data_IF_414628152511
#
_entry.id   IF_414628152511
#
_cell.length_a   1.000
_cell.length_b   1.000
_cell.length_c   1.000
_cell.angle_alpha   90.00
_cell.angle_beta   90.00
_cell.angle_gamma   90.00
#
_symmetry.space_group_name_H-M   'P 1'
#
loop_
_entity.id
_entity.type
_entity.pdbx_description
1 polymer ?
#
# COMPACT_ATOMS: atom_id res chain seq x y z
N UNK A 1 17.33 1.20 3.05
CA UNK A 1 18.25 1.33 2.02
C UNK A 1 17.89 0.88 0.68
N UNK A 2 17.74 1.86 -0.42
CA UNK A 2 16.77 0.63 -2.03
C UNK A 2 18.00 -0.57 -1.94
N UNK A 3 17.59 -1.20 -2.02
CA UNK A 3 18.07 -2.72 -3.11
C UNK A 3 17.55 -3.09 -4.35
N UNK A 4 17.78 -2.09 -4.90
CA UNK A 4 17.42 -2.09 -6.28
C UNK A 4 17.55 -3.29 -7.39
N UNK A 5 16.85 -3.61 -8.50
CA UNK A 5 17.50 -4.77 -9.58
C UNK A 5 16.89 -5.89 -9.01
N UNK A 6 18.04 -6.66 -9.57
CA UNK A 6 17.74 -8.35 -9.89
C UNK A 6 16.88 -8.74 -10.87
N UNK A 7 15.78 -8.36 -11.64
CA UNK A 7 15.28 -8.72 -12.99
C UNK A 7 16.12 -8.61 -14.35
N UNK A 8 17.38 -8.15 -14.07
CA UNK A 8 17.26 -7.81 -15.10
C UNK A 8 19.15 -8.87 -15.64
N UNK A 9 19.37 -10.18 -15.43
CA UNK A 9 20.14 -11.10 -16.19
C UNK A 9 20.23 -11.06 -16.61
N UNK A 10 20.72 -10.97 -17.68
CA UNK A 10 20.75 -11.06 -19.27
C UNK A 10 20.97 -13.24 -19.05
N UNK A 11 20.14 -13.32 -20.58
CA UNK A 11 19.50 -15.06 -20.86
C UNK A 11 20.22 -15.88 -21.59
N UNK A 12 21.27 -14.57 -22.62
CA UNK A 12 21.87 -15.10 -23.83
C UNK A 12 23.20 -15.66 -23.67
N UNK A 13 24.18 -16.02 -24.30
CA UNK A 13 25.53 -16.89 -23.74
C UNK A 13 26.35 -15.26 -24.05
N UNK A 14 26.11 -14.46 -23.44
CA UNK A 14 26.94 -13.49 -23.32
C UNK A 14 27.25 -13.35 -21.68
N UNK A 15 26.48 -14.19 -21.30
CA UNK A 15 26.32 -14.34 -19.52
C UNK A 15 27.35 -15.38 -18.85
N UNK A 16 27.90 -15.90 -18.33
CA UNK A 16 28.52 -17.07 -17.75
C UNK A 16 28.76 -17.28 -16.38
N UNK A 17 28.14 -17.99 -15.28
CA UNK A 17 27.81 -18.01 -14.07
C UNK A 17 29.29 -18.92 -13.59
N UNK A 18 29.86 -18.18 -12.69
CA UNK A 18 31.11 -19.02 -12.10
C UNK A 18 30.02 -20.42 -10.95
N UNK A 19 29.40 -20.77 -10.58
CA UNK A 19 28.81 -21.84 -10.43
C UNK A 19 28.68 -23.04 -11.42
N UNK A 20 28.71 -22.57 -12.59
CA UNK A 20 29.12 -23.55 -13.71
C UNK A 20 28.45 -24.79 -13.72
N UNK A 21 26.68 -24.34 -14.42
CA UNK A 21 26.13 -25.73 -15.44
C UNK A 21 24.50 -24.80 -15.31
N UNK A 22 24.21 -24.30 -14.88
CA UNK A 22 22.47 -23.78 -14.62
C UNK A 22 22.67 -22.74 -15.77
N UNK A 23 21.75 -22.98 -16.75
CA UNK A 23 21.42 -21.93 -18.01
C UNK A 23 20.86 -20.91 -17.14
N UNK A 24 21.44 -19.91 -17.70
CA UNK A 24 21.17 -18.30 -17.51
C UNK A 24 19.96 -17.85 -17.75
N UNK A 25 19.18 -18.75 -18.51
CA UNK A 25 17.37 -18.90 -18.90
C UNK A 25 16.69 -19.58 -17.45
N UNK A 26 17.55 -20.45 -17.16
CA UNK A 26 17.03 -21.07 -15.64
C UNK A 26 17.13 -20.07 -14.31
N UNK A 27 18.62 -19.47 -14.29
CA UNK A 27 18.95 -18.53 -13.26
C UNK A 27 17.96 -17.08 -13.08
N UNK A 28 17.63 -16.84 -14.43
CA UNK A 28 17.35 -15.48 -14.58
C UNK A 28 16.41 -15.48 -13.36
N UNK A 29 14.89 -16.20 -13.36
CA UNK A 29 14.51 -16.05 -12.07
C UNK A 29 14.35 -16.04 -10.61
N UNK A 30 16.28 -17.14 -10.50
CA UNK A 30 16.69 -16.95 -9.24
C UNK A 30 17.14 -16.21 -8.79
N UNK A 31 17.72 -15.26 -9.54
CA UNK A 31 18.52 -13.86 -9.42
C UNK A 31 18.30 -13.27 -8.14
N UNK A 32 17.03 -12.36 -8.40
CA UNK A 32 16.22 -11.71 -7.30
C UNK A 32 16.25 -12.38 -5.80
N UNK A 33 16.42 -13.55 -5.56
CA UNK A 33 16.13 -14.49 -4.20
C UNK A 33 17.75 -14.47 -3.81
N UNK A 34 18.98 -14.66 -5.10
CA UNK A 34 19.96 -14.77 -4.24
C UNK A 34 20.75 -13.42 -4.32
N UNK A 35 20.06 -12.10 -5.09
CA UNK A 35 20.49 -10.62 -4.47
C UNK A 35 20.07 -10.33 -3.32
N UNK A 36 18.74 -10.52 -3.04
CA UNK A 36 17.85 -10.77 -1.43
C UNK A 36 19.24 -11.34 -0.33
N UNK A 37 19.36 -12.48 -0.66
CA UNK A 37 20.13 -13.66 0.04
C UNK A 37 21.30 -12.90 0.61
N UNK A 38 22.14 -12.11 -0.55
CA UNK A 38 23.42 -11.83 -0.20
C UNK A 38 23.51 -10.38 0.67
N UNK A 39 22.50 -9.41 0.35
CA UNK A 39 22.23 -8.17 0.78
C UNK A 39 21.90 -8.64 2.31
N UNK A 40 20.75 -9.82 2.53
CA UNK A 40 20.56 -9.83 3.94
C UNK A 40 21.96 -11.03 5.07
N UNK A 41 22.51 -10.85 4.18
CA UNK A 41 23.68 -11.92 4.79
C UNK A 41 24.89 -10.79 4.95
N UNK A 42 24.88 -9.96 4.45
CA UNK A 42 25.78 -8.86 4.76
C UNK A 42 25.68 -8.15 5.95
N UNK A 43 23.87 -7.34 6.20
CA UNK A 43 23.61 -7.04 7.15
C UNK A 43 23.71 -8.05 8.60
N UNK A 44 23.30 -9.18 8.34
CA UNK A 44 23.67 -10.21 9.60
C UNK A 44 24.85 -10.27 10.09
N UNK A 45 25.85 -10.37 9.04
CA UNK A 45 27.35 -10.30 8.86
C UNK A 45 27.88 -9.11 10.23
N UNK A 46 27.08 -7.98 9.84
CA UNK A 46 27.55 -6.68 10.36
C UNK A 46 26.68 -6.59 11.76
N UNK A 47 25.87 -7.07 11.91
CA UNK A 47 24.92 -7.30 13.42
C UNK A 47 23.43 -5.85 13.17
N UNK A 48 23.54 -5.82 11.77
CA UNK A 48 22.32 -4.68 11.73
C UNK A 48 21.43 -4.94 11.44
N UNK A 49 20.75 -6.51 11.60
CA UNK A 49 19.22 -6.86 11.62
C UNK A 49 18.39 -6.07 12.64
N UNK A 50 18.51 -5.42 13.23
CA UNK A 50 17.76 -4.54 14.42
C UNK A 50 17.70 -3.00 13.94
N UNK A 51 18.64 -2.59 12.95
CA UNK A 51 19.18 -1.29 13.08
C UNK A 51 18.80 -0.95 11.58
N UNK A 52 18.82 -1.26 10.81
CA UNK A 52 18.88 -1.34 9.30
C UNK A 52 17.11 -1.77 8.52
N UNK A 53 16.96 -1.20 7.83
CA UNK A 53 15.49 -1.63 6.58
C UNK A 53 16.04 -1.49 5.35
N UNK A 54 15.99 -2.76 4.67
CA UNK A 54 16.63 -3.01 3.11
C UNK A 54 15.07 -2.84 2.49
N UNK A 55 14.53 -2.58 1.28
CA UNK A 55 13.73 -2.54 0.37
C UNK A 55 13.88 -2.93 -1.07
N UNK A 56 12.96 -3.99 -1.56
CA UNK A 56 13.26 -4.42 -3.06
C UNK A 56 12.22 -4.10 -3.89
N UNK A 57 12.09 -4.38 -5.21
CA UNK A 57 11.62 -4.16 -6.20
C UNK A 57 11.17 -5.86 -6.54
N UNK A 58 12.47 -6.45 -6.93
CA UNK A 58 12.45 -7.82 -7.84
C UNK A 58 12.38 -8.58 -6.23
N UNK A 59 11.82 -9.69 -6.31
CA UNK A 59 11.72 -11.26 -5.82
C UNK A 59 11.39 -12.22 -6.38
N UNK A 60 11.50 -13.24 -6.03
CA UNK A 60 11.42 -14.64 -6.75
C UNK A 60 10.83 -15.69 -5.61
N UNK A 61 10.73 -16.75 -6.04
CA UNK A 61 10.11 -17.74 -5.15
C UNK A 61 11.50 -17.74 -3.30
N UNK A 62 10.31 -17.77 -2.26
CA UNK A 62 11.21 -17.44 -1.43
C UNK A 62 12.42 -16.10 -0.45
N UNK A 63 11.72 -15.25 -1.41
CA UNK A 63 12.91 -14.27 -1.37
C UNK A 63 12.26 -13.52 0.07
N UNK A 64 10.71 -13.93 0.35
CA UNK A 64 10.36 -12.65 1.64
C UNK A 64 11.03 -13.31 2.75
N UNK A 65 11.64 -13.93 3.02
CA UNK A 65 12.31 -14.30 4.67
C UNK A 65 13.72 -13.47 4.65
N UNK A 66 14.47 -12.90 3.23
CA UNK A 66 15.81 -12.45 2.82
C UNK A 66 15.29 -10.55 2.53
N UNK A 67 14.23 -10.46 2.92
CA UNK A 67 13.58 -9.24 2.09
C UNK A 67 12.75 -8.47 3.99
N UNK A 68 13.08 -7.13 4.12
CA UNK A 68 12.51 -6.69 5.03
C UNK A 68 11.04 -6.48 4.62
N UNK A 69 11.23 -5.15 3.47
CA UNK A 69 10.26 -4.29 2.71
C UNK A 69 10.04 -4.54 1.30
N UNK A 70 8.93 -4.82 1.00
CA UNK A 70 8.77 -4.61 -0.89
C UNK A 70 8.49 -3.23 -1.19
N UNK A 71 8.90 -2.70 -2.15
CA UNK A 71 8.51 -1.90 -2.63
C UNK A 71 7.83 -1.99 -4.84
N UNK A 72 6.52 -1.24 -4.40
CA UNK A 72 6.26 -1.96 -5.56
C UNK A 72 6.89 -1.73 -6.99
N UNK A 73 7.91 -1.20 -6.99
CA UNK A 73 8.58 -0.52 -8.47
C UNK A 73 8.13 0.61 -9.04
N UNK A 74 8.09 1.20 -10.04
CA UNK A 74 8.57 2.63 -10.83
C UNK A 74 7.27 2.67 -11.52
N UNK A 75 6.14 2.67 -10.93
CA UNK A 75 4.57 3.36 -11.10
C UNK A 75 4.85 4.61 -12.19
N UNK A 76 4.00 4.92 -13.19
CA UNK A 76 4.02 5.80 -13.65
C UNK A 76 3.17 7.35 -13.02
N UNK A 77 3.66 8.68 -13.39
CA UNK A 77 3.39 8.91 -12.70
C UNK A 77 1.77 10.04 -13.19
N UNK A 78 0.51 9.11 -12.98
CA UNK A 78 -0.54 9.37 -13.28
C UNK A 78 -1.80 8.16 -12.49
N UNK A 79 -3.27 8.60 -12.82
CA UNK A 79 -3.72 7.34 -12.07
C UNK A 79 -4.21 6.10 -12.76
N UNK A 80 -3.53 5.81 -13.92
CA UNK A 80 -3.91 4.86 -14.89
C UNK A 80 -3.89 3.68 -13.85
N UNK A 81 -4.95 2.36 -14.48
CA UNK A 81 -4.87 1.18 -13.75
C UNK A 81 -3.84 0.12 -13.73
N UNK A 82 -3.09 0.34 -15.14
CA UNK A 82 -1.80 -0.80 -15.78
C UNK A 82 -0.43 -0.49 -15.22
N UNK A 83 -0.37 1.15 -14.48
CA UNK A 83 1.01 1.49 -13.97
C UNK A 83 0.79 2.67 -13.22
N UNK A 84 -0.05 3.06 -13.08
CA UNK A 84 -0.23 4.59 -12.12
C UNK A 84 -0.39 4.35 -11.07
N UNK A 85 -0.90 5.43 -9.80
CA UNK A 85 -1.74 5.02 -8.58
C UNK A 85 -2.41 3.60 -8.42
N UNK A 86 -3.29 3.59 -8.95
CA UNK A 86 -4.02 2.65 -8.89
C UNK A 86 -3.78 1.21 -9.06
N UNK A 87 -2.03 0.56 -9.87
CA UNK A 87 -1.44 -0.01 -9.98
C UNK A 87 -1.07 -0.63 -8.37
N UNK A 88 -0.71 0.65 -7.88
CA UNK A 88 0.07 0.08 -6.22
C UNK A 88 -0.57 -0.62 -5.81
N UNK A 89 -1.94 -1.11 -5.73
CA UNK A 89 -3.10 -1.61 -4.86
C UNK A 89 -3.22 -2.92 -5.33
N UNK A 90 -3.29 -3.38 -6.63
CA UNK A 90 -3.49 -4.64 -7.35
C UNK A 90 -1.92 -4.95 -7.67
N UNK A 91 -0.38 -4.27 -7.13
CA UNK A 91 0.14 -5.12 -7.26
C UNK A 91 0.67 -5.29 -5.70
N UNK A 92 0.51 -5.06 -4.79
CA UNK A 92 0.61 -4.51 -3.34
C UNK A 92 -0.41 -6.13 -2.74
N UNK A 93 -1.92 -6.16 -3.34
CA UNK A 93 -2.67 -7.44 -2.97
C UNK A 93 -1.74 -8.75 -3.94
N UNK A 94 -1.57 -8.66 -4.88
CA UNK A 94 -0.58 -10.07 -4.99
C UNK A 94 0.32 -10.12 -4.82
N UNK A 95 1.60 -9.33 -4.58
CA UNK A 95 2.57 -9.27 -3.37
C UNK A 95 2.08 -9.74 -2.16
N UNK A 96 1.35 -9.75 -1.63
CA UNK A 96 0.54 -9.76 0.14
C UNK A 96 0.06 -11.11 -0.31
N UNK A 97 -0.46 -11.42 -1.31
CA UNK A 97 -0.96 -13.19 -1.42
C UNK A 97 0.41 -14.24 -1.47
N UNK A 98 1.41 -13.55 -2.24
CA UNK A 98 2.95 -14.03 -2.65
C UNK A 98 3.46 -14.59 -1.23
N UNK A 99 3.13 -13.92 0.05
CA UNK A 99 3.44 -13.89 1.39
C UNK A 99 4.64 -13.15 1.94
N UNK A 100 4.54 -11.99 1.80
CA UNK A 100 5.14 -10.51 1.84
C UNK A 100 3.96 -9.36 2.10
N UNK A 101 4.22 -9.12 3.43
CA UNK A 101 2.85 -8.44 4.38
C UNK A 101 3.78 -7.43 4.36
N UNK A 102 4.73 -6.69 4.41
CA UNK A 102 5.26 -5.41 4.27
C UNK A 102 5.23 -4.50 2.96
N UNK A 103 4.31 -4.14 2.36
CA UNK A 103 5.03 -3.63 0.96
C UNK A 103 4.39 -1.99 1.42
N UNK A 104 4.93 -1.22 0.23
CA UNK A 104 5.06 0.19 0.57
C UNK A 104 4.81 1.11 -1.47
N UNK A 105 4.76 2.39 -1.63
CA UNK A 105 4.62 2.94 -3.03
C UNK A 105 5.93 4.30 -3.06
N UNK A 106 6.53 4.43 -3.93
CA UNK A 106 6.68 5.71 -4.52
C UNK A 106 5.62 6.68 -3.99
N UNK A 107 5.38 7.72 -2.87
CA UNK A 107 4.22 8.43 -2.83
C UNK A 107 4.39 9.56 -4.10
N UNK A 108 3.29 9.56 -4.90
CA UNK A 108 3.24 9.98 -6.10
C UNK A 108 3.85 10.03 -7.65
N UNK A 109 4.41 8.36 -7.41
CA UNK A 109 4.86 7.52 -8.70
C UNK A 109 6.45 8.11 -8.82
N UNK A 110 7.01 7.31 -9.62
CA UNK A 110 8.69 7.56 -10.65
C UNK A 110 8.43 7.86 -11.82
N UNK A 111 8.10 7.20 -12.61
CA UNK A 111 8.46 7.23 -14.08
C UNK A 111 7.17 8.59 -14.84
N UNK A 112 8.19 9.61 -15.01
CA UNK A 112 8.02 10.46 -15.90
C UNK A 112 8.38 10.05 -17.33
N UNK A 113 7.49 9.78 -18.26
CA UNK A 113 7.72 10.14 -19.42
C UNK A 113 7.39 11.21 -20.18
N UNK A 114 8.99 12.20 -20.94
CA UNK A 114 8.45 12.85 -22.04
C UNK A 114 8.77 12.40 -23.32
N UNK A 115 7.53 12.44 -24.07
CA UNK A 115 7.01 12.37 -24.95
C UNK A 115 6.64 13.69 -26.50
N UNK A 116 6.85 13.18 -27.73
CA UNK A 116 6.36 14.21 -28.40
C UNK A 116 4.87 14.62 -28.62
N UNK A 117 4.12 13.80 -27.87
CA UNK A 117 2.93 14.29 -27.12
C UNK A 117 2.85 13.87 -26.36
N UNK A 118 1.79 14.66 -25.25
CA UNK A 118 1.98 14.05 -23.73
C UNK A 118 2.42 14.06 -23.05
N UNK A 119 3.03 15.19 -22.25
CA UNK A 119 4.04 14.69 -20.99
C UNK A 119 3.33 14.47 -19.95
N UNK A 120 3.56 13.42 -19.13
CA UNK A 120 3.30 13.15 -18.16
C UNK A 120 4.25 13.47 -16.70
N UNK A 121 3.73 14.45 -16.21
CA UNK A 121 4.29 15.18 -14.72
C UNK A 121 3.29 15.16 -13.76
N UNK A 122 4.09 14.82 -12.74
CA UNK A 122 3.36 15.20 -11.14
C UNK A 122 2.50 16.18 -10.66
N UNK A 123 1.20 16.65 -10.45
CA UNK A 123 0.59 17.11 -10.20
C UNK A 123 0.51 17.14 -8.65
N UNK A 124 0.04 18.18 -7.54
CA UNK A 124 0.06 18.39 -6.47
C UNK A 124 -1.12 17.28 -5.99
N UNK A 125 -2.32 17.81 -6.16
CA UNK A 125 -3.14 16.66 -6.36
C UNK A 125 -2.44 14.86 -6.06
N UNK A 126 -2.06 14.21 -7.66
CA UNK A 126 -2.18 13.41 -7.68
C UNK A 126 -0.79 13.55 -6.44
N UNK A 127 0.11 13.94 -5.82
CA UNK A 127 0.88 13.63 -4.67
C UNK A 127 0.24 13.76 -3.19
N UNK A 128 -0.78 14.56 -3.30
CA UNK A 128 -1.99 14.51 -2.29
C UNK A 128 -2.26 13.16 -2.09
N UNK A 129 -3.35 12.58 -3.58
CA UNK A 129 -4.15 11.61 -3.06
C UNK A 129 -3.03 10.23 -2.69
N UNK A 130 -1.96 10.13 -3.73
CA UNK A 130 -1.35 9.24 -3.20
C UNK A 130 -0.58 8.94 -1.77
N UNK A 131 -0.13 10.32 -1.36
CA UNK A 131 -0.38 10.58 -0.02
C UNK A 131 -1.12 9.84 0.87
N UNK A 132 -2.47 9.94 0.70
CA UNK A 132 -3.59 9.70 1.37
C UNK A 132 -3.89 8.00 1.37
N UNK A 133 -3.24 7.26 -0.17
CA UNK A 133 -3.50 5.88 -0.27
C UNK A 133 -2.30 5.44 0.42
N UNK A 134 -1.08 6.25 0.62
CA UNK A 134 0.40 5.34 1.21
C UNK A 134 -0.26 4.97 2.77
N UNK A 135 -0.66 6.10 3.20
CA UNK A 135 -1.37 6.47 4.46
C UNK A 135 -1.74 4.91 4.92
N UNK A 136 -2.67 4.53 4.12
CA UNK A 136 -3.18 3.25 4.46
C UNK A 136 -2.90 2.21 3.89
N UNK A 137 -1.75 2.03 2.94
CA UNK A 137 -1.73 0.80 2.54
C UNK A 137 -0.14 0.44 2.38
N UNK A 138 0.64 1.67 3.23
CA UNK A 138 1.99 1.60 2.95
C UNK A 138 2.70 0.60 4.42
N UNK A 139 3.33 0.11 4.22
CA UNK A 139 4.01 -0.20 5.63
C UNK A 139 5.28 0.49 5.78
N UNK A 140 5.93 1.40 4.65
CA UNK A 140 6.78 2.94 4.82
C UNK A 140 5.91 4.14 4.25
N UNK A 141 6.54 5.24 4.86
CA UNK A 141 5.47 6.42 4.28
C UNK A 141 6.78 6.90 3.25
N UNK A 142 7.11 7.23 1.87
CA UNK A 142 8.30 7.21 1.27
C UNK A 142 8.18 8.02 -0.13
N UNK A 143 8.24 8.99 -0.28
CA UNK A 143 8.33 9.92 -1.26
C UNK A 143 9.75 9.56 -2.27
N UNK A 144 9.13 9.95 -3.91
CA UNK A 144 10.39 10.24 -4.47
C UNK A 144 10.42 11.07 -5.61
N UNK A 145 11.90 11.32 -6.24
CA UNK A 145 11.52 12.96 -6.40
C UNK A 145 11.07 12.45 -8.22
N UNK A 146 11.04 11.40 -8.31
CA UNK A 146 11.32 10.79 -10.16
C UNK A 146 12.36 10.41 -10.75
N UNK A 147 12.48 9.99 -11.74
CA UNK A 147 13.57 10.06 -12.91
C UNK A 147 13.74 11.21 -13.57
N UNK A 148 12.77 12.56 -13.55
CA UNK A 148 12.97 13.91 -14.04
C UNK A 148 12.54 15.38 -13.06
N UNK A 149 13.27 14.98 -11.99
CA UNK A 149 12.98 15.88 -10.71
C UNK A 149 12.38 17.39 -10.82
N UNK A 150 12.88 17.97 -11.73
CA UNK A 150 12.92 19.60 -11.94
C UNK A 150 11.47 19.72 -13.18
N UNK A 151 10.75 18.35 -13.39
CA UNK A 151 9.40 19.24 -14.51
C UNK A 151 7.70 18.22 -13.64
N UNK A 152 8.27 17.77 -12.14
CA UNK A 152 7.32 16.82 -11.35
C UNK A 152 7.34 18.02 -10.18
N UNK A 153 6.14 18.42 -9.68
CA UNK A 153 5.88 19.00 -8.45
C UNK A 153 6.33 17.39 -7.44
N UNK A 154 7.15 17.96 -6.53
CA UNK A 154 7.65 17.48 -5.08
C UNK A 154 7.07 18.03 -3.61
N UNK A 155 6.65 16.92 -2.62
CA UNK A 155 6.33 17.23 -1.33
C UNK A 155 6.61 19.05 -1.01
N UNK A 156 8.08 18.95 -1.54
CA UNK A 156 8.56 20.41 -0.92
C UNK A 156 8.53 21.54 -1.75
N UNK A 157 7.57 21.29 -2.89
CA UNK A 157 7.72 22.58 -4.15
C UNK A 157 7.40 24.16 -3.55
N UNK A 158 6.86 23.98 -2.56
CA UNK A 158 5.47 25.11 -2.33
C UNK A 158 4.72 24.97 -0.67
N UNK A 159 4.01 25.94 0.14
CA UNK A 159 3.39 25.46 1.49
C UNK A 159 2.46 24.67 0.99
N UNK A 160 1.48 24.73 -0.06
CA UNK A 160 0.60 23.99 0.07
C UNK A 160 0.58 22.58 -0.38
N UNK A 161 1.67 22.01 -1.34
CA UNK A 161 2.24 20.72 -0.92
C UNK A 161 2.88 20.13 0.25
N UNK A 162 4.25 21.06 0.92
CA UNK A 162 4.33 20.61 2.17
C UNK A 162 3.03 20.21 2.93
N UNK A 163 2.18 21.09 3.59
CA UNK A 163 1.72 20.99 4.10
C UNK A 163 0.22 19.87 4.13
N UNK A 164 -0.19 19.37 3.05
CA UNK A 164 -0.59 18.19 2.87
C UNK A 164 0.19 17.04 2.69
N UNK A 165 1.19 16.85 2.57
CA UNK A 165 2.29 16.32 2.38
C UNK A 165 2.83 15.73 4.29
N UNK A 166 2.56 16.86 5.14
CA UNK A 166 2.76 16.68 6.40
C UNK A 166 1.28 16.40 7.08
N UNK A 167 0.29 16.51 6.76
CA UNK A 167 -0.79 16.17 6.97
C UNK A 167 -0.96 14.86 6.44
N UNK A 168 -0.72 14.64 5.38
CA UNK A 168 -0.43 12.65 5.33
C UNK A 168 0.38 11.78 6.33
N UNK A 169 1.40 12.57 6.42
CA UNK A 169 3.09 12.01 6.90
C UNK A 169 2.03 11.97 8.66
N UNK A 170 1.65 12.92 9.23
CA UNK A 170 0.41 12.47 10.31
C UNK A 170 -0.46 11.42 10.36
N UNK A 171 -1.32 11.32 9.53
CA UNK A 171 -2.05 10.26 9.01
C UNK A 171 -1.56 8.64 8.92
N UNK A 172 -0.46 8.83 8.21
CA UNK A 172 0.53 7.66 8.01
C UNK A 172 0.99 7.33 10.04
N UNK A 173 1.59 7.85 10.66
CA UNK A 173 2.02 8.14 11.87
C UNK A 173 0.83 7.39 13.11
N UNK A 174 -0.86 8.22 12.78
CA UNK A 174 -1.49 7.71 13.65
C UNK A 174 -1.71 6.15 13.70
N UNK A 175 -1.78 5.75 12.39
CA UNK A 175 -2.15 4.48 12.54
C UNK A 175 -0.48 3.09 13.07
N UNK A 176 0.42 3.98 13.38
CA UNK A 176 1.78 3.23 14.06
C UNK A 176 0.72 2.10 14.85
N UNK A 177 -0.01 2.22 16.08
CA UNK A 177 0.09 1.32 17.02
C UNK A 177 -0.58 -0.27 16.24
N UNK A 178 -1.68 0.26 15.21
CA UNK A 178 -2.46 -0.75 14.59
C UNK A 178 -1.59 -1.45 13.58
N UNK A 179 -0.33 -0.52 12.26
CA UNK A 179 0.27 -1.18 11.55
C UNK A 179 0.85 -2.04 12.30
N UNK A 180 1.70 -2.04 13.48
CA UNK A 180 2.57 -3.10 14.08
C UNK A 180 2.07 -4.04 14.92
N UNK A 181 0.82 -4.32 15.59
CA UNK A 181 0.23 -5.10 15.49
C UNK A 181 -0.43 -6.05 14.40
N UNK A 182 -0.74 -5.46 13.42
CA UNK A 182 -0.59 -6.49 11.88
C UNK A 182 0.55 -7.05 11.51
N UNK A 183 1.55 -6.45 11.95
CA UNK A 183 2.86 -6.75 12.02
C UNK A 183 3.56 -7.91 12.43
N UNK A 184 3.11 -8.08 13.64
CA UNK A 184 2.59 -9.07 14.36
C UNK A 184 1.62 -10.41 14.20
N UNK A 185 0.88 -9.94 13.88
CA UNK A 185 0.20 -10.92 13.17
C UNK A 185 0.00 -11.73 11.51
N UNK A 186 0.95 -10.79 11.11
CA UNK A 186 2.07 -11.50 10.13
C UNK A 186 2.77 -12.85 10.30
N UNK A 187 3.82 -12.02 11.44
CA UNK A 187 4.71 -13.06 11.97
C UNK A 187 4.45 -14.11 12.89
N UNK A 188 2.91 -14.05 13.21
CA UNK A 188 1.87 -15.53 13.75
C UNK A 188 1.67 -16.08 12.83
N UNK A 189 0.50 -15.57 11.84
CA UNK A 189 0.02 -16.21 10.69
C UNK A 189 0.07 -16.13 9.32
N UNK A 190 0.95 -15.20 8.88
CA UNK A 190 1.15 -14.97 7.80
C UNK A 190 0.53 -13.89 6.70
N UNK A 191 -0.56 -13.00 7.63
CA UNK A 191 -1.67 -12.06 7.04
C UNK A 191 -0.64 -10.87 6.31
N UNK A 192 -0.95 -10.85 5.33
CA UNK A 192 -0.62 -9.26 4.64
C UNK A 192 -1.14 -8.14 5.64
N UNK A 193 -0.65 -6.72 5.19
CA UNK A 193 -1.25 -5.62 5.92
C UNK A 193 -2.17 -5.19 5.02
N UNK A 194 -2.16 -5.06 3.70
CA UNK A 194 -3.18 -5.04 2.86
C UNK A 194 -4.01 -6.44 2.32
N UNK A 195 -4.96 -6.20 2.70
CA UNK A 195 -5.93 -7.51 2.20
C UNK A 195 -7.10 -7.44 1.29
N UNK A 196 -7.15 -8.56 0.41
CA UNK A 196 -8.34 -8.67 -0.84
C UNK A 196 -9.22 -8.80 -0.33
N UNK A 197 -10.24 -8.09 -0.68
CA UNK A 197 -12.19 -8.12 0.03
C UNK A 197 -12.72 -9.71 0.29
N UNK A 198 -12.39 -10.85 -1.16
CA UNK A 198 -12.73 -11.43 -1.14
C UNK A 198 -12.17 -12.62 0.52
N UNK A 199 -10.82 -12.21 0.60
CA UNK A 199 -10.00 -13.57 1.98
C UNK A 199 -11.70 -13.57 3.26
N UNK A 200 -12.16 -12.26 3.33
CA UNK A 200 -13.27 -12.32 4.32
C UNK A 200 -14.83 -12.20 4.12
N UNK A 201 -14.69 -12.22 2.32
CA UNK A 201 -16.32 -12.60 1.94
C UNK A 201 -16.04 -12.94 0.67
N UNK A 202 -15.90 -14.54 0.88
CA UNK A 202 -15.42 -15.45 0.32
C UNK A 202 -16.14 -15.93 -0.79
N UNK A 203 -17.90 -15.40 -0.28
CA UNK A 203 -18.97 -16.29 -1.01
C UNK A 203 -19.57 -14.53 -1.86
N UNK A 204 -19.10 -13.78 -1.28
CA UNK A 204 -19.59 -12.56 -2.29
C UNK A 204 -19.70 -12.41 -3.24
N UNK A 205 -20.20 -12.03 -4.72
CA UNK A 205 -19.83 -12.05 -6.04
C UNK A 205 -19.31 -10.34 -6.32
N UNK A 206 -19.30 -9.65 -5.87
CA UNK A 206 -18.33 -8.39 -6.29
C UNK A 206 -17.26 -8.19 -4.87
N UNK A 207 -17.46 -8.46 -3.87
CA UNK A 207 -15.91 -8.48 -3.32
C UNK A 207 -14.66 -9.41 -4.15
N UNK A 208 -15.27 -10.68 -4.41
CA UNK A 208 -14.26 -11.85 -5.00
C UNK A 208 -14.06 -10.81 -6.63
N UNK A 209 -15.04 -10.17 -6.93
CA UNK A 209 -14.01 -9.10 -8.22
C UNK A 209 -12.96 -8.06 -8.10
N UNK A 210 -13.22 -7.21 -6.89
CA UNK A 210 -12.04 -6.27 -6.51
C UNK A 210 -10.78 -6.21 -6.99
N UNK A 211 -10.28 -5.43 -7.73
CA UNK A 211 -9.20 -5.37 -8.26
C UNK A 211 -7.92 -4.42 -7.70
N UNK A 212 -8.29 -2.95 -8.00
CA UNK A 212 -8.09 -1.84 -6.93
C UNK A 212 -8.96 -1.06 -6.07
N UNK A 213 -10.33 -1.32 -6.49
CA UNK A 213 -11.38 -0.50 -6.04
C UNK A 213 -11.41 -0.31 -4.24
N UNK A 214 -11.16 -1.30 -3.77
CA UNK A 214 -11.09 -1.59 -2.20
C UNK A 214 -10.35 -2.41 -1.87
N UNK A 215 -9.71 -2.39 -0.60
CA UNK A 215 -9.08 -3.26 -0.04
C UNK A 215 -9.13 -2.93 1.97
N UNK A 216 -9.11 -4.05 2.52
CA UNK A 216 -9.06 -4.10 3.92
C UNK A 216 -7.39 -3.78 4.24
N UNK A 217 -7.32 -3.43 4.96
CA UNK A 217 -6.19 -2.73 5.84
C UNK A 217 -6.47 -3.12 7.13
N UNK A 218 -5.75 -4.97 7.49
CA UNK A 218 -5.80 -5.46 8.53
C UNK A 218 -7.89 -5.88 8.47
N UNK A 219 -8.30 -5.89 9.96
CA UNK A 219 -9.66 -6.91 9.56
C UNK A 219 -10.46 -5.19 10.07
N UNK A 220 -9.88 -4.59 10.70
CA UNK A 220 -10.46 -3.36 10.87
C UNK A 220 -10.78 -2.27 10.22
N UNK A 221 -10.43 -1.95 8.69
CA UNK A 221 -10.24 -0.90 8.35
C UNK A 221 -10.25 -1.44 7.00
N UNK A 222 -11.44 -0.95 6.37
CA UNK A 222 -12.09 -1.04 5.33
C UNK A 222 -12.00 -0.03 4.13
N UNK A 223 -10.78 0.27 2.94
CA UNK A 223 -10.31 1.81 2.47
C UNK A 223 -11.11 1.45 0.78
N UNK A 224 -11.44 2.46 0.32
CA UNK A 224 -11.64 3.15 -1.12
C UNK A 224 -10.86 3.92 -1.35
N UNK A 225 -10.13 4.39 -2.45
CA UNK A 225 -9.21 5.09 -2.71
C UNK A 225 -9.64 5.97 -3.49
N UNK A 226 -9.48 7.35 -3.20
CA UNK A 226 -9.77 8.45 -4.03
C UNK A 226 -8.65 8.14 -5.27
N UNK A 227 -9.07 7.82 -6.95
CA UNK A 227 -8.27 8.17 -8.06
C UNK A 227 -8.33 9.40 -8.67
N UNK A 228 -9.57 9.66 -8.74
CA UNK A 228 -10.10 10.64 -9.34
C UNK A 228 -9.44 11.90 -8.92
N UNK A 229 -8.89 12.66 -9.55
CA UNK A 229 -8.16 13.82 -8.31
C UNK A 229 -8.90 15.03 -8.71
N UNK A 230 -9.60 15.41 -9.32
CA UNK A 230 -10.87 16.33 -8.84
C UNK A 230 -12.04 16.17 -7.98
N UNK A 231 -11.97 14.47 -7.71
CA UNK A 231 -13.33 13.91 -6.89
C UNK A 231 -13.24 14.49 -5.33
N UNK A 232 -14.41 14.89 -5.31
CA UNK A 232 -14.53 15.03 -3.65
C UNK A 232 -15.57 14.26 -3.19
N UNK A 233 -15.82 12.90 -3.58
CA UNK A 233 -16.68 12.12 -3.04
C UNK A 233 -16.56 10.86 -3.37
N UNK A 234 -16.96 9.56 -2.79
CA UNK A 234 -16.28 7.93 -3.57
C UNK A 234 -17.31 7.37 -3.62
N UNK A 235 -17.59 6.37 -4.12
CA UNK A 235 -18.75 5.30 -4.59
C UNK A 235 -18.14 4.05 -3.61
N UNK A 236 -18.65 2.86 -3.00
CA UNK A 236 -17.91 2.38 -2.20
C UNK A 236 -18.89 0.76 -1.63
N UNK A 237 -18.70 -0.46 -2.78
CA UNK A 237 -19.34 -1.33 -2.22
C UNK A 237 -19.07 -1.77 -0.76
N UNK A 238 -20.29 -2.20 -0.32
CA UNK A 238 -19.85 -2.51 1.26
C UNK A 238 -20.02 -3.56 1.64
N UNK A 239 -18.96 -4.85 1.48
CA UNK A 239 -19.05 -6.47 1.26
C UNK A 239 -19.79 -6.97 2.72
N UNK A 240 -20.63 -8.11 3.26
CA UNK A 240 -20.46 -8.50 4.45
C UNK A 240 -19.52 -9.64 4.73
N UNK A 241 -19.07 -9.04 5.95
CA UNK A 241 -17.77 -9.69 6.34
C UNK A 241 -18.43 -11.44 7.03
N UNK A 242 -18.10 -12.41 6.14
CA UNK A 242 -17.92 -13.84 6.61
C UNK A 242 -17.29 -14.51 7.26
N UNK A 243 -15.73 -14.57 7.17
CA UNK A 243 -14.80 -15.04 8.20
C UNK A 243 -13.85 -13.69 8.16
N UNK A 244 -13.22 -13.85 9.84
CA UNK A 244 -12.47 -13.83 10.39
C UNK A 244 -10.89 -13.81 9.99
N UNK A 245 -10.14 -13.03 10.92
CA UNK A 245 -8.70 -13.49 10.28
C UNK A 245 -7.98 -14.66 11.38
N UNK A 246 -9.49 -15.54 11.91
CA UNK A 246 -8.68 -16.97 12.12
C UNK A 246 -9.65 -17.50 11.68
N UNK A 247 -10.04 -17.54 10.22
CA UNK A 247 -11.57 -18.40 9.38
C UNK A 247 -12.43 -18.88 10.27
N UNK A 248 -12.46 -18.43 11.32
CA UNK A 248 -14.04 -18.23 12.13
C UNK A 248 -15.71 -17.51 11.28
N UNK A 249 -16.57 -17.94 11.03
CA UNK A 249 -17.60 -17.91 10.57
C UNK A 249 -17.97 -16.40 11.30
N UNK A 250 -18.02 -15.73 10.88
CA UNK A 250 -18.68 -13.78 11.41
C UNK A 250 -20.28 -13.69 11.63
N UNK A 251 -20.81 -13.63 11.98
CA UNK A 251 -22.34 -13.14 11.82
C UNK A 251 -22.31 -11.49 11.25
N UNK A 252 -22.23 -11.63 9.94
CA UNK A 252 -22.49 -10.32 8.76
C UNK A 252 -23.38 -9.03 9.37
N UNK A 253 -24.75 -9.34 10.20
CA UNK A 253 -25.11 -8.70 11.31
C UNK A 253 -25.12 -7.97 12.39
N UNK A 254 -24.07 -8.53 12.36
CA UNK A 254 -23.28 -7.85 14.04
C UNK A 254 -22.35 -6.71 13.58
N UNK A 255 -22.00 -6.13 12.88
CA UNK A 255 -21.21 -5.31 12.16
C UNK A 255 -22.05 -4.15 11.63
N UNK A 256 -22.02 -2.51 11.63
CA UNK A 256 -21.71 -1.86 10.64
C UNK A 256 -20.40 -1.56 9.99
N UNK A 257 -20.49 -0.67 8.83
CA UNK A 257 -19.18 -0.05 8.37
C UNK A 257 -19.54 1.57 8.98
N UNK A 258 -18.77 2.14 9.60
CA UNK A 258 -18.42 3.27 10.34
C UNK A 258 -17.55 4.31 9.34
N UNK A 259 -18.31 5.08 8.80
CA UNK A 259 -16.93 5.94 7.76
C UNK A 259 -16.21 6.39 9.06
N UNK A 260 -15.38 6.70 9.03
CA UNK A 260 -13.73 7.53 9.71
C UNK A 260 -14.18 8.80 9.76
N UNK A 261 -14.94 9.42 8.93
CA UNK A 261 -14.89 11.04 9.01
C UNK A 261 -15.85 11.20 9.82
N UNK A 262 -17.12 11.18 8.95
CA UNK A 262 -18.36 11.25 9.65
C UNK A 262 -19.53 10.81 10.85
N UNK A 263 -18.57 9.69 10.84
CA UNK A 263 -18.89 8.83 11.59
C UNK A 263 -20.20 8.54 11.73
N UNK A 264 -21.08 8.58 10.12
CA UNK A 264 -22.47 7.72 9.60
C UNK A 264 -21.57 6.33 9.34
N UNK A 265 -23.30 5.24 10.41
CA UNK A 265 -22.89 4.09 10.18
C UNK A 265 -24.14 3.03 8.30
N UNK A 266 -23.02 2.46 7.97
CA UNK A 266 -23.94 1.93 6.70
C UNK A 266 -24.21 0.12 7.05
N UNK A 267 -25.04 -0.13 6.75
CA UNK A 267 -24.98 -2.11 7.03
C UNK A 267 -24.15 -2.39 5.83
N UNK A 268 -24.08 -3.64 6.28
CA UNK A 268 -23.65 -3.94 4.98
C UNK A 268 -23.83 -4.70 3.70
N UNK A 269 -23.63 -5.02 2.53
CA UNK A 269 -24.21 -5.45 1.33
C UNK A 269 -24.76 -4.79 0.59
N UNK A 270 -24.48 -2.97 0.69
CA UNK A 270 -25.03 -2.05 -0.06
C UNK A 270 -23.75 -1.35 -0.57
N UNK A 271 -24.38 -0.09 -1.56
CA UNK A 271 -23.18 0.37 -2.50
C UNK A 271 -23.46 1.89 -1.85
N UNK A 272 -22.59 2.71 -1.11
CA UNK A 272 -23.08 3.82 -0.65
C UNK A 272 -21.94 4.97 -1.48
N UNK A 273 -22.16 6.50 -1.63
CA UNK A 273 -21.55 7.35 -1.50
C UNK A 273 -21.06 8.29 -0.55
N UNK A 274 -19.66 8.50 0.17
CA UNK A 274 -19.32 9.36 0.47
C UNK A 274 -18.46 10.72 0.60
N UNK A 275 -18.75 11.66 0.97
CA UNK A 275 -17.55 12.46 0.64
C UNK A 275 -16.53 11.88 0.96
N UNK A 276 -15.22 12.73 0.47
CA UNK A 276 -14.32 12.18 0.14
C UNK A 276 -13.72 13.32 -0.34
N UNK A 277 -13.23 14.59 -0.06
CA UNK A 277 -12.28 15.45 0.21
C UNK A 277 -11.08 15.45 0.52
N UNK A 278 -10.44 16.41 0.07
CA UNK A 278 -8.32 16.17 0.75
C UNK A 278 -8.32 15.76 1.98
N UNK A 279 -7.64 15.00 2.18
CA UNK A 279 -6.96 14.76 3.37
C UNK A 279 -8.21 13.58 4.29
N UNK A 280 -9.12 12.90 3.39
CA UNK A 280 -10.82 12.38 4.07
C UNK A 280 -10.64 10.84 2.87
N UNK A 281 -9.57 10.45 2.71
CA UNK A 281 -10.22 9.37 1.55
C UNK A 281 -11.14 8.58 1.73
N UNK A 282 -12.34 7.37 1.23
CA UNK A 282 -13.01 6.77 1.73
C UNK A 282 -12.52 5.55 2.76
N UNK A 283 -12.78 5.90 3.85
CA UNK A 283 -12.35 5.09 4.48
C UNK A 283 -13.26 4.74 6.04
N UNK A 284 -13.33 3.26 5.80
CA UNK A 284 -15.05 2.61 7.05
C UNK A 284 -13.95 1.74 7.87
N UNK A 285 -14.79 1.92 9.20
CA UNK A 285 -13.84 0.87 10.03
C UNK A 285 -15.56 -0.21 10.40
N UNK A 286 -14.72 -1.66 10.67
CA UNK A 286 -15.94 -2.69 10.99
C UNK A 286 -16.21 -1.83 12.53
N UNK A 287 -17.64 -1.87 12.45
CA UNK A 287 -17.73 -1.77 14.05
C UNK A 287 -19.00 -2.32 14.43
N UNK A 288 -18.71 -2.41 15.78
CA UNK A 288 -17.65 -2.33 16.64
C UNK A 288 -16.59 -2.74 16.14
N UNK A 289 -15.65 -2.23 16.52
CA UNK A 289 -14.24 -2.82 16.70
C UNK A 289 -14.04 -3.70 17.69
N UNK A 290 -12.92 -4.62 17.96
CA UNK A 290 -12.97 -5.03 19.19
C UNK A 290 -11.90 -4.54 19.93
N UNK A 291 -11.88 -4.53 21.39
CA UNK A 291 -11.27 -3.79 22.43
C UNK A 291 -9.82 -3.15 22.23
N UNK A 292 -8.82 -4.53 21.64
CA UNK A 292 -8.07 -4.44 21.44
C UNK A 292 -7.45 -3.83 20.40
N UNK A 293 -8.49 -3.66 19.29
CA UNK A 293 -8.40 -2.73 17.84
C UNK A 293 -8.83 -1.44 18.37
N UNK A 294 -9.54 -1.28 19.11
CA UNK A 294 -9.90 0.26 19.70
C UNK A 294 -9.09 0.89 20.48
N UNK A 295 -7.84 -0.19 21.35
CA UNK A 295 -6.44 1.07 21.57
C UNK A 295 -5.48 0.95 20.40
N UNK A 296 -5.60 0.04 19.71
CA UNK A 296 -4.42 0.56 18.66
C UNK A 296 -4.82 1.60 17.57
N UNK A 297 -6.50 1.39 17.42
CA UNK A 297 -7.19 2.90 16.48
C UNK A 297 -6.63 3.82 17.34
N UNK A 298 -6.63 4.42 18.43
CA UNK A 298 -6.65 5.36 19.08
C UNK A 298 -5.93 6.50 18.89
N UNK A 299 -4.95 6.43 18.30
CA UNK A 299 -4.58 7.76 17.70
C UNK A 299 -4.77 8.07 15.97
N UNK A 300 -5.79 6.89 15.88
CA UNK A 300 -6.43 7.24 14.42
C UNK A 300 -7.28 8.13 14.83
N UNK A 301 -8.14 8.23 15.94
CA UNK A 301 -9.31 8.62 16.28
C UNK A 301 -8.80 10.21 16.81
N UNK A 302 -7.75 9.82 17.27
CA UNK A 302 -7.50 11.20 18.12
C UNK A 302 -6.81 12.50 16.67
N UNK A 303 -6.38 11.56 15.74
CA UNK A 303 -6.18 12.47 14.60
C UNK A 303 -7.26 12.94 13.52
N UNK A 304 -8.54 12.32 13.59
CA UNK A 304 -9.43 12.28 12.93
C UNK A 304 -10.08 13.20 13.58
N UNK A 305 -10.02 13.14 14.87
CA UNK A 305 -11.30 14.25 16.05
C UNK A 305 -10.29 15.71 15.83
N UNK A 306 -9.15 15.61 15.61
CA UNK A 306 -7.77 16.89 15.58
C UNK A 306 -8.14 17.22 14.31
N UNK A 307 -8.31 17.08 12.97
CA UNK A 307 -7.88 17.31 11.79
C UNK A 307 -9.50 17.25 10.77
N UNK A 308 -10.60 17.07 11.26
CA UNK A 308 -12.06 17.09 10.76
C UNK A 308 -12.57 18.12 10.35
N UNK A 309 -11.55 19.70 10.67
CA UNK A 309 -12.29 21.08 10.46
C UNK A 309 -11.02 21.90 9.19
N UNK A 310 -9.73 20.52 9.21
CA UNK A 310 -8.65 20.88 7.95
C UNK A 310 -9.16 20.91 6.72
N UNK A 311 -8.96 22.08 6.26
CA UNK A 311 -9.27 22.63 4.77
C UNK A 311 -7.75 22.28 3.87
N UNK A 312 -7.74 21.30 2.90
CA UNK A 312 -6.80 21.18 2.23
C UNK A 312 -6.63 21.43 1.09
N UNK A 313 -5.95 22.53 0.17
CA UNK A 313 -6.19 22.96 -1.40
C UNK A 313 -5.19 22.19 -1.94
N UNK A 314 -5.52 22.44 -3.52
CA UNK A 314 -5.19 21.37 -4.17
C UNK A 314 -3.89 22.43 -5.41
#
# INVERSE_FOLDING_TARGET
MMQDFGEYLSVDDSVSLSGGTVNSRVFHNDYPTVWATLLRDVVTELGLENDTIGFHRSAGTFSAKHTNLFWVGDQNIDESREDGMRAVISSTLHVGASGFAQTHSDIGGYTNTLATVGNITRNAALLGRWGELGAFSGTAFRTHEGNIPQMNVQAYTNETTRAYHAYNARLFRSLKPYRLALLEEYQMNGWPLVRHPMVYSPNDSVASTVIDETFWFGEALYVAPVYDLSASSVEVYLPPLQVDSHGAAVNSTAFTYKHLWSGEEYAPGQTVTVDAPWGEPGVFMRWPVTEKEGLQLQQLWEFVVAENATILEA
#
